data_IF_042587087904
#
_entry.id   IF_042587087904
#
_cell.length_a   1.000
_cell.length_b   1.000
_cell.length_c   1.000
_cell.angle_alpha   90.00
_cell.angle_beta   90.00
_cell.angle_gamma   90.00
#
_symmetry.space_group_name_H-M   'P 1'
#
loop_
_entity.id
_entity.type
_entity.pdbx_description
1 polymer ?
#
# COMPACT_ATOMS: atom_id res chain seq x y z
N UNK A 1 -13.35 -4.70 -26.21
CA UNK A 1 -14.04 -4.94 -24.65
C UNK A 1 -13.23 -4.07 -23.43
N UNK A 2 -13.54 -3.16 -22.34
CA UNK A 2 -13.10 -2.28 -21.78
C UNK A 2 -11.68 -2.89 -21.23
N UNK A 3 -10.82 -2.53 -21.04
CA UNK A 3 -9.79 -2.62 -20.47
C UNK A 3 -10.26 -2.55 -18.24
N UNK A 4 -9.56 -3.48 -17.27
CA UNK A 4 -10.22 -3.29 -16.42
C UNK A 4 -8.93 -3.43 -15.63
N UNK A 5 -8.69 -2.45 -14.07
CA UNK A 5 -7.41 -1.77 -13.74
C UNK A 5 -7.75 -2.64 -11.97
N UNK A 6 -6.77 -3.41 -12.29
CA UNK A 6 -6.59 -4.20 -10.79
C UNK A 6 -5.50 -4.48 -10.28
N UNK A 7 -4.73 -3.12 -9.86
CA UNK A 7 -3.54 -3.10 -9.43
C UNK A 7 -3.36 -1.52 -8.80
N UNK A 8 -4.60 -1.59 -7.60
CA UNK A 8 -4.97 -0.59 -6.71
C UNK A 8 -3.91 -0.52 -5.65
N UNK A 9 -3.11 -1.81 -5.80
CA UNK A 9 -2.06 -1.61 -4.14
C UNK A 9 -1.05 -1.07 -4.78
N UNK A 10 -1.00 -0.50 -6.25
CA UNK A 10 0.42 -0.12 -7.16
C UNK A 10 -0.07 1.52 -7.03
N UNK A 11 -1.43 1.68 -7.60
CA UNK A 11 -1.67 3.10 -7.08
C UNK A 11 -3.24 3.09 -7.68
N UNK A 12 -3.68 4.05 -7.52
CA UNK A 12 -5.57 4.05 -8.11
C UNK A 12 -5.64 5.17 -8.30
N UNK A 13 -6.91 5.25 -9.11
CA UNK A 13 -7.28 5.96 -10.21
C UNK A 13 -7.76 7.22 -9.12
N UNK A 14 -7.69 8.54 -10.01
CA UNK A 14 -7.43 9.87 -9.15
C UNK A 14 -9.29 9.70 -8.77
N UNK A 15 -9.43 10.61 -7.56
CA UNK A 15 -10.92 10.47 -7.20
C UNK A 15 -11.54 11.85 -7.49
N UNK A 16 -12.40 11.69 -7.83
CA UNK A 16 -13.53 13.54 -8.17
C UNK A 16 -13.20 14.06 -7.21
N UNK A 17 -13.36 13.62 -5.88
CA UNK A 17 -13.28 14.38 -4.46
C UNK A 17 -11.76 15.63 -4.49
N UNK A 18 -10.79 14.64 -4.77
CA UNK A 18 -9.40 14.86 -4.68
C UNK A 18 -8.78 16.16 -5.82
N UNK A 19 -9.05 15.73 -7.39
CA UNK A 19 -9.57 16.17 -8.25
C UNK A 19 -10.22 17.53 -8.38
N UNK A 20 -11.04 18.28 -7.08
CA UNK A 20 -11.92 19.40 -7.17
C UNK A 20 -11.51 20.32 -6.45
N UNK A 21 -10.36 19.29 -5.43
CA UNK A 21 -9.60 19.73 -3.84
C UNK A 21 -8.55 20.47 -4.31
N UNK A 22 -7.87 19.76 -5.41
CA UNK A 22 -6.76 20.34 -6.47
C UNK A 22 -7.06 21.68 -7.29
N UNK A 23 -8.02 21.65 -8.07
CA UNK A 23 -8.03 22.22 -8.45
C UNK A 23 -8.60 24.21 -8.07
N UNK A 24 -9.50 23.49 -6.74
CA UNK A 24 -9.57 24.74 -6.14
C UNK A 24 -8.24 24.98 -5.36
N UNK A 25 -7.25 24.03 -4.96
CA UNK A 25 -6.30 25.01 -4.35
C UNK A 25 -5.35 25.53 -5.82
N UNK A 26 -5.41 25.56 -6.75
CA UNK A 26 -4.46 26.22 -7.88
C UNK A 26 -5.03 27.69 -8.22
N UNK A 27 -6.39 27.89 -7.46
CA UNK A 27 -7.05 29.44 -7.66
C UNK A 27 -6.42 30.22 -6.55
N UNK A 28 -5.77 29.89 -5.39
CA UNK A 28 -5.13 29.99 -4.23
C UNK A 28 -3.79 30.42 -4.53
N UNK A 29 -4.20 31.48 -4.85
CA UNK A 29 -2.37 32.22 -4.73
C UNK A 29 -2.07 32.38 -3.24
N UNK A 30 -0.65 32.45 -3.40
CA UNK A 30 0.16 32.91 -1.60
C UNK A 30 1.09 31.61 -1.41
N UNK A 31 2.39 32.11 -1.28
CA UNK A 31 2.81 31.31 -0.42
C UNK A 31 2.94 31.10 1.21
N UNK A 32 2.59 29.82 1.84
CA UNK A 32 1.94 29.94 3.01
C UNK A 32 3.18 30.47 4.06
N UNK A 33 4.36 30.55 3.70
CA UNK A 33 5.59 30.83 4.69
C UNK A 33 5.08 32.44 4.46
N UNK A 34 4.48 33.32 3.78
CA UNK A 34 4.05 35.11 3.63
C UNK A 34 3.47 35.21 4.61
N UNK A 35 3.78 36.60 4.80
CA UNK A 35 2.73 37.00 5.74
C UNK A 35 1.67 37.84 5.38
N UNK A 36 1.39 38.33 3.82
CA UNK A 36 0.50 38.98 3.67
C UNK A 36 -0.85 37.99 3.29
N UNK A 37 -2.12 38.69 3.11
CA UNK A 37 -3.33 37.88 3.16
C UNK A 37 -3.58 37.11 2.58
N UNK A 38 -3.29 36.75 1.03
CA UNK A 38 -2.66 35.63 0.12
C UNK A 38 -2.01 34.25 0.95
N UNK A 39 -0.94 34.74 1.57
CA UNK A 39 0.04 33.63 2.50
C UNK A 39 -0.62 33.19 3.48
N UNK A 40 -1.54 34.42 4.50
CA UNK A 40 -2.02 33.17 5.79
C UNK A 40 -3.21 32.72 5.05
N UNK A 41 -4.17 32.83 4.05
CA UNK A 41 -5.29 32.12 3.14
C UNK A 41 -4.69 30.89 2.76
N UNK A 42 -3.42 30.69 2.22
CA UNK A 42 -3.14 29.34 1.84
C UNK A 42 -2.64 28.71 2.96
N UNK A 43 -1.37 29.38 4.46
CA UNK A 43 -1.33 28.30 5.18
C UNK A 43 -2.97 28.05 6.15
N UNK A 44 -3.57 29.13 5.97
CA UNK A 44 -5.02 28.41 6.91
C UNK A 44 -5.97 27.22 5.96
N UNK A 45 -5.49 27.73 5.28
CA UNK A 45 -6.37 26.01 4.09
C UNK A 45 -5.12 25.00 4.27
N UNK A 46 -3.86 25.19 4.15
CA UNK A 46 -2.97 24.26 4.93
C UNK A 46 -3.11 23.74 6.37
N UNK A 47 -3.45 24.37 7.19
CA UNK A 47 -3.44 23.98 8.23
C UNK A 47 -4.86 23.01 9.04
N UNK A 48 -5.88 23.60 8.12
CA UNK A 48 -7.33 23.09 7.69
C UNK A 48 -7.06 21.31 7.22
N UNK A 49 -6.37 21.35 6.02
CA UNK A 49 -5.70 20.43 5.42
C UNK A 49 -5.12 18.84 6.52
N UNK A 50 -4.12 19.78 7.13
CA UNK A 50 -3.68 18.95 8.15
C UNK A 50 -4.34 18.84 9.39
N UNK A 51 -5.67 18.85 9.77
CA UNK A 51 -6.24 18.43 10.60
C UNK A 51 -7.46 17.75 10.19
N UNK A 52 -7.74 17.76 9.08
CA UNK A 52 -8.57 16.73 8.07
C UNK A 52 -7.88 15.60 8.40
N UNK A 53 -6.60 15.50 7.68
CA UNK A 53 -5.94 14.15 7.53
C UNK A 53 -5.58 13.73 8.92
N UNK A 54 -4.86 14.20 9.88
CA UNK A 54 -5.11 13.89 11.37
C UNK A 54 -6.29 13.46 11.59
N UNK A 55 -7.70 14.03 11.94
CA UNK A 55 -9.13 12.91 12.01
C UNK A 55 -9.26 12.13 11.26
N UNK A 56 -9.31 12.01 9.91
CA UNK A 56 -8.87 10.89 9.14
C UNK A 56 -7.90 9.73 9.12
N UNK A 57 -6.81 9.94 9.70
CA UNK A 57 -6.29 8.91 10.78
C UNK A 57 -6.53 8.62 12.31
N UNK A 58 -7.65 9.16 12.96
CA UNK A 58 -7.35 8.84 14.27
C UNK A 58 -5.99 9.28 15.18
N UNK A 59 -5.60 10.65 14.70
CA UNK A 59 -4.28 10.63 14.84
C UNK A 59 -4.32 12.55 15.66
N UNK A 60 -5.63 12.51 15.98
CA UNK A 60 -6.00 13.95 17.29
C UNK A 60 -4.66 13.75 18.01
N UNK A 61 -4.38 15.83 18.04
CA UNK A 61 -3.09 15.94 19.04
C UNK A 61 -1.62 15.27 18.73
N UNK A 62 -2.03 14.68 17.19
CA UNK A 62 -0.30 14.31 16.94
C UNK A 62 0.24 15.00 15.90
N UNK A 63 1.51 15.11 15.73
CA UNK A 63 2.12 15.92 14.54
C UNK A 63 2.15 15.27 13.29
N UNK A 64 1.89 16.14 11.99
CA UNK A 64 1.11 15.39 10.91
C UNK A 64 2.71 16.15 10.02
N UNK A 65 3.56 15.79 9.07
CA UNK A 65 4.23 16.27 8.51
C UNK A 65 4.59 15.78 7.31
N UNK A 66 4.13 16.75 6.17
CA UNK A 66 3.75 16.61 5.10
C UNK A 66 5.46 16.63 4.26
N UNK A 67 5.12 15.18 3.61
CA UNK A 67 5.98 14.28 2.49
C UNK A 67 5.63 14.51 1.54
N UNK A 68 6.57 14.33 0.06
CA UNK A 68 5.95 13.76 -1.32
C UNK A 68 5.73 12.48 -1.26
N UNK A 69 5.92 11.83 -0.47
CA UNK A 69 5.10 10.43 -0.17
C UNK A 69 5.56 9.20 0.66
N UNK A 70 5.42 8.28 1.25
CA UNK A 70 5.80 7.08 1.91
C UNK A 70 7.25 6.98 1.62
N UNK A 71 7.51 6.63 0.72
CA UNK A 71 9.19 6.64 0.75
C UNK A 71 9.82 7.54 1.45
N UNK A 72 9.54 8.99 1.06
CA UNK A 72 10.48 10.27 1.71
C UNK A 72 10.00 10.53 3.48
N UNK A 73 8.59 9.49 4.12
CA UNK A 73 8.30 9.50 5.43
C UNK A 73 9.12 8.44 6.06
N UNK A 74 9.45 7.27 5.24
CA UNK A 74 10.23 6.46 5.30
C UNK A 74 11.55 6.75 6.21
N UNK A 75 12.21 7.46 4.76
CA UNK A 75 13.11 7.90 4.94
C UNK A 75 13.40 8.67 6.46
N UNK A 76 12.95 9.72 6.28
CA UNK A 76 12.56 10.58 7.55
C UNK A 76 12.71 10.10 8.76
N UNK A 77 11.78 9.13 9.14
CA UNK A 77 12.13 8.83 10.53
C UNK A 77 12.17 7.43 10.83
N UNK A 78 13.12 7.18 9.85
CA UNK A 78 13.47 5.40 9.74
C UNK A 78 15.40 5.54 9.86
N UNK A 79 16.14 6.64 9.23
CA UNK A 79 17.53 6.73 8.92
C UNK A 79 18.55 6.79 10.30
N UNK A 80 19.18 6.34 10.56
CA UNK A 80 20.47 6.38 10.97
C UNK A 80 19.61 5.81 12.90
N UNK A 81 18.32 5.08 12.78
CA UNK A 81 17.99 4.45 13.64
C UNK A 81 18.22 2.82 14.55
N UNK A 82 18.92 1.99 13.24
CA UNK A 82 19.18 1.00 13.38
C UNK A 82 18.15 -0.08 13.76
N UNK A 83 16.86 -0.15 13.67
CA UNK A 83 15.91 -0.49 13.56
C UNK A 83 15.45 -1.87 12.81
N UNK A 84 14.65 -2.88 13.92
CA UNK A 84 14.79 -4.14 13.39
C UNK A 84 13.50 -4.30 12.22
N UNK A 85 13.82 -4.57 11.46
CA UNK A 85 12.26 -4.95 10.62
C UNK A 85 12.09 -6.43 9.91
N UNK A 86 11.03 -6.41 9.26
CA UNK A 86 11.12 -7.98 8.72
C UNK A 86 11.46 -8.00 7.46
N UNK A 87 11.50 -8.85 6.49
CA UNK A 87 12.39 -9.31 4.83
C UNK A 87 9.96 -8.97 4.35
N UNK A 88 9.44 -8.92 5.11
CA UNK A 88 8.00 -8.74 4.39
C UNK A 88 7.88 -7.50 4.07
N UNK A 89 8.87 -6.70 4.88
CA UNK A 89 8.40 -4.68 4.81
C UNK A 89 8.77 -4.40 3.03
N UNK A 90 8.53 -3.22 2.77
CA UNK A 90 8.67 -2.47 1.51
C UNK A 90 9.78 -2.02 1.73
N UNK A 91 10.25 -1.93 0.22
CA UNK A 91 11.98 -2.13 -0.62
C UNK A 91 12.35 -0.50 0.81
N UNK A 92 11.51 0.30 0.65
CA UNK A 92 11.02 1.68 1.29
C UNK A 92 11.57 1.32 2.94
N UNK A 93 11.28 0.95 3.32
CA UNK A 93 11.78 0.65 4.88
C UNK A 93 13.23 -0.54 4.92
N UNK A 94 12.99 -1.77 4.36
CA UNK A 94 14.21 -2.55 4.08
C UNK A 94 15.37 -1.62 3.61
N UNK A 95 15.74 -0.21 2.81
CA UNK A 95 16.34 0.35 2.79
C UNK A 95 17.14 1.21 3.88
N UNK A 96 16.33 1.04 5.05
CA UNK A 96 17.05 1.80 6.77
C UNK A 96 16.97 0.70 7.54
N UNK A 97 16.76 -0.30 7.58
CA UNK A 97 16.37 -1.50 8.84
C UNK A 97 17.17 -2.85 8.31
N UNK A 98 16.91 -3.30 9.09
CA UNK A 98 17.94 -4.67 9.59
C UNK A 98 16.92 -5.74 9.35
N UNK A 99 16.53 -6.92 8.30
CA UNK A 99 15.49 -7.32 7.92
C UNK A 99 15.78 -8.69 8.44
N UNK A 100 15.53 -8.79 9.88
CA UNK A 100 15.75 -10.32 10.41
C UNK A 100 14.68 -10.78 11.49
N UNK A 101 13.50 -9.68 11.25
CA UNK A 101 12.01 -10.50 12.08
C UNK A 101 11.54 -10.93 11.28
N UNK A 102 11.29 -12.86 11.99
CA UNK A 102 10.60 -13.76 11.20
C UNK A 102 9.31 -13.56 11.08
N UNK A 103 8.58 -14.00 9.89
CA UNK A 103 7.73 -13.98 9.56
C UNK A 103 7.23 -15.67 9.65
N UNK A 104 5.71 -16.30 9.98
CA UNK A 104 5.29 -17.61 9.85
C UNK A 104 4.49 -17.49 8.60
N UNK A 105 4.67 -18.91 7.99
CA UNK A 105 3.60 -19.04 7.07
C UNK A 105 2.27 -18.51 6.38
N UNK A 106 2.00 -17.60 7.25
CA UNK A 106 0.51 -16.76 6.79
C UNK A 106 0.88 -15.55 6.88
N UNK A 107 2.36 -15.31 7.15
CA UNK A 107 2.66 -14.06 6.87
C UNK A 107 2.43 -12.83 8.17
N UNK A 108 2.37 -13.69 9.63
CA UNK A 108 2.22 -12.95 10.47
C UNK A 108 3.83 -12.91 10.82
N UNK A 109 4.51 -11.52 11.26
CA UNK A 109 5.46 -11.18 11.99
C UNK A 109 5.41 -10.81 13.62
N UNK A 110 6.61 -11.62 14.16
CA UNK A 110 6.86 -11.97 15.50
C UNK A 110 8.07 -10.74 15.13
N UNK A 111 7.40 -9.87 16.75
CA UNK A 111 7.96 -8.37 16.88
C UNK A 111 8.71 -8.68 18.56
N UNK A 112 9.91 -8.88 19.07
CA UNK A 112 10.40 -9.07 20.09
C UNK A 112 10.52 -7.91 20.85
N UNK A 113 11.17 -7.02 20.63
CA UNK A 113 11.28 -5.65 20.49
C UNK A 113 10.42 -4.69 20.19
N UNK A 114 9.71 -4.32 20.40
CA UNK A 114 8.64 -3.11 19.37
C UNK A 114 9.25 -1.83 19.52
N UNK A 115 9.84 -1.67 20.18
CA UNK A 115 10.62 0.43 20.72
C UNK A 115 11.80 0.06 19.92
N UNK A 116 11.95 -1.24 19.37
CA UNK A 116 13.49 -1.16 18.44
C UNK A 116 13.18 -2.08 17.10
N UNK A 117 11.46 -1.76 17.19
CA UNK A 117 11.35 -2.15 15.24
C UNK A 117 10.13 -1.74 14.49
N UNK A 118 10.22 -2.32 13.59
CA UNK A 118 9.49 -1.08 12.29
C UNK A 118 8.54 -3.07 11.67
N UNK A 119 7.10 -2.51 11.66
CA UNK A 119 6.36 -3.55 10.83
C UNK A 119 5.49 -2.37 9.95
N UNK A 120 5.11 -3.14 9.09
CA UNK A 120 3.95 -2.09 8.08
C UNK A 120 2.61 -3.05 9.14
N UNK A 121 1.45 -2.26 8.71
CA UNK A 121 0.40 -2.40 9.42
C UNK A 121 -0.34 -3.74 8.33
N UNK A 122 -0.14 -3.15 7.34
CA UNK A 122 -0.75 -4.44 5.93
C UNK A 122 0.37 -4.45 4.51
N UNK A 123 0.32 -5.78 4.54
CA UNK A 123 1.08 -5.88 3.43
C UNK A 123 0.84 -5.73 2.06
N UNK A 124 1.42 -5.33 1.15
CA UNK A 124 0.57 -4.67 0.08
C UNK A 124 0.86 -5.91 -1.26
N UNK A 125 1.88 -7.06 -0.86
CA UNK A 125 1.49 -8.35 -1.92
C UNK A 125 0.64 -9.35 -1.34
N UNK A 126 0.43 -9.20 -0.60
CA UNK A 126 -0.71 -10.72 0.14
C UNK A 126 -1.47 -10.37 0.65
N UNK A 127 -1.88 -8.68 1.48
CA UNK A 127 -3.02 -8.46 2.25
C UNK A 127 -2.97 -8.53 3.57
N UNK A 128 -1.94 -9.32 3.97
CA UNK A 128 -2.17 -9.77 5.27
C UNK A 128 -2.13 -8.98 6.45
N UNK A 129 -2.87 -8.48 7.49
CA UNK A 129 -2.48 -7.28 8.33
C UNK A 129 -2.73 -8.12 9.71
N UNK A 130 -0.94 -7.08 9.70
CA UNK A 130 -0.08 -7.53 11.07
C UNK A 130 -1.06 -6.99 12.24
N UNK A 131 -0.68 -7.67 13.68
CA UNK A 131 -1.38 -6.88 14.92
C UNK A 131 0.34 -6.30 15.53
N UNK A 132 0.08 -4.75 15.65
CA UNK A 132 0.70 -4.02 15.99
C UNK A 132 1.18 -3.99 17.60
N UNK A 133 2.49 -4.98 18.11
CA UNK A 133 2.46 -4.79 19.20
C UNK A 133 2.63 -3.05 19.63
N UNK A 134 2.23 -2.97 21.27
CA UNK A 134 2.15 -1.54 22.10
C UNK A 134 3.78 -1.21 21.98
N UNK A 135 4.35 0.12 21.49
CA UNK A 135 5.23 0.52 21.77
C UNK A 135 5.82 0.78 20.80
N UNK A 136 5.79 0.02 19.35
CA UNK A 136 6.33 0.10 18.17
C UNK A 136 6.62 1.38 17.50
N UNK A 137 8.20 1.23 17.80
CA UNK A 137 8.74 2.48 17.03
C UNK A 137 8.65 3.20 15.46
N UNK A 138 7.89 2.22 14.16
CA UNK A 138 7.46 2.81 13.39
C UNK A 138 6.93 1.76 12.91
N UNK A 139 5.41 2.34 11.72
CA UNK A 139 4.30 1.60 11.09
C UNK A 139 4.58 2.17 9.72
N UNK A 140 4.23 1.21 9.14
CA UNK A 140 4.09 1.66 7.34
C UNK A 140 2.22 1.14 7.18
N UNK A 141 1.88 2.50 7.36
CA UNK A 141 0.82 2.37 7.35
C UNK A 141 -0.39 2.39 6.12
N UNK A 142 0.77 2.72 5.01
CA UNK A 142 0.01 3.36 3.86
C UNK A 142 -0.69 2.18 2.94
N UNK A 143 -1.06 0.72 3.31
CA UNK A 143 -2.11 0.48 2.94
C UNK A 143 -3.23 -0.14 3.75
N UNK A 144 -3.15 0.21 4.76
CA UNK A 144 -4.44 0.08 5.28
C UNK A 144 -5.08 1.28 5.36
N UNK A 145 -4.54 2.88 5.44
CA UNK A 145 -4.92 3.32 5.78
C UNK A 145 -6.53 3.86 4.50
N UNK A 146 -7.69 4.31 4.93
CA UNK A 146 -8.67 4.51 4.23
C UNK A 146 -9.11 3.00 3.44
N UNK A 147 -8.23 1.59 3.88
CA UNK A 147 -9.32 0.28 3.23
C UNK A 147 -9.37 -0.12 4.59
N UNK A 148 -8.90 -0.16 5.40
CA UNK A 148 -9.44 -0.51 6.98
C UNK A 148 -10.00 0.54 7.77
N UNK A 149 -10.72 0.03 8.96
CA UNK A 149 -10.98 1.16 10.24
C UNK A 149 -9.71 0.94 11.19
N UNK A 150 -9.07 2.21 11.24
CA UNK A 150 -7.96 2.19 12.25
C UNK A 150 -8.19 3.56 13.06
N UNK A 151 -7.28 3.44 13.97
CA UNK A 151 -7.05 4.90 14.73
C UNK A 151 -5.62 5.09 14.84
N UNK A 152 -4.59 5.98 14.63
CA UNK A 152 -3.21 6.03 14.81
C UNK A 152 -2.73 6.06 16.41
N UNK A 153 -4.07 6.80 17.29
CA UNK A 153 -4.34 6.72 18.85
C UNK A 153 -3.94 5.86 19.19
N UNK A 154 -4.72 4.72 18.48
CA UNK A 154 -5.03 3.10 19.32
C UNK A 154 -4.22 1.95 19.00
N UNK A 155 -3.11 2.72 17.86
CA UNK A 155 -2.00 1.38 17.55
C UNK A 155 -1.59 1.67 18.21
N UNK A 156 -1.13 2.45 19.22
CA UNK A 156 0.08 2.74 20.39
C UNK A 156 1.33 2.74 19.86
N UNK A 157 1.61 3.12 18.69
CA UNK A 157 3.18 3.49 17.92
C UNK A 157 3.65 4.68 18.06
N UNK A 158 5.01 5.01 18.05
CA UNK A 158 5.67 6.21 18.08
C UNK A 158 5.46 6.92 16.79
N UNK A 159 5.49 6.48 15.54
CA UNK A 159 5.48 7.07 14.01
C UNK A 159 4.89 6.14 13.52
N UNK A 160 4.01 6.71 12.06
CA UNK A 160 3.43 6.12 11.31
C UNK A 160 3.44 6.91 10.07
N UNK A 161 3.35 6.01 9.22
CA UNK A 161 3.06 7.32 7.61
C UNK A 161 2.88 6.59 6.53
N UNK A 162 2.04 7.00 5.45
CA UNK A 162 0.99 7.21 4.86
C UNK A 162 1.48 8.13 3.39
N UNK A 163 0.08 7.71 2.30
CA UNK A 163 0.50 8.32 1.38
C UNK A 163 -0.80 8.09 0.07
N UNK A 164 -0.96 9.17 -0.38
CA UNK A 164 -2.19 9.98 -1.02
C UNK A 164 -2.89 8.86 -1.92
N UNK A 165 -1.91 8.72 -3.03
CA UNK A 165 -1.92 8.19 -3.75
C UNK A 165 -2.51 6.56 -3.65
N UNK A 166 -2.32 5.67 -2.76
CA UNK A 166 -2.98 4.59 -2.22
C UNK A 166 -4.25 4.44 -1.89
N UNK A 167 -5.57 5.99 -1.85
CA UNK A 167 -6.49 6.25 -1.39
C UNK A 167 -7.30 7.05 -2.48
N UNK A 168 -6.82 7.22 -3.77
CA UNK A 168 -7.54 7.78 -4.77
C UNK A 168 -7.00 9.57 -4.71
N UNK A 169 -5.84 9.64 -3.97
CA UNK A 169 -5.40 11.35 -3.86
C UNK A 169 -4.21 11.24 -5.23
N UNK A 170 -3.53 12.39 -5.23
CA UNK A 170 -2.61 12.34 -5.82
C UNK A 170 -1.26 12.02 -5.82
N UNK A 171 -0.43 11.85 -6.92
CA UNK A 171 1.03 11.44 -6.21
C UNK A 171 1.88 12.62 -6.19
N UNK A 172 2.98 12.19 -5.39
CA UNK A 172 3.75 13.11 -4.88
C UNK A 172 3.42 13.78 -3.97
N UNK A 173 2.31 13.42 -3.08
CA UNK A 173 2.61 13.69 -1.42
C UNK A 173 2.08 12.52 -0.57
N UNK A 174 2.40 12.65 0.27
CA UNK A 174 2.48 11.91 1.86
C UNK A 174 2.58 12.48 3.05
N UNK A 175 2.18 11.69 4.26
CA UNK A 175 2.30 12.24 5.29
C UNK A 175 3.14 11.38 6.46
N UNK A 176 4.05 12.11 7.39
CA UNK A 176 4.69 11.55 8.08
C UNK A 176 3.91 11.35 9.34
N UNK A 177 3.31 10.71 10.29
CA UNK A 177 2.74 10.96 11.65
C UNK A 177 3.29 10.70 12.74
N UNK A 178 3.83 11.37 13.73
CA UNK A 178 4.42 11.45 15.07
C UNK A 178 3.64 11.59 16.62
N UNK A 179 3.83 10.94 17.46
CA UNK A 179 3.68 11.43 18.68
C UNK A 179 3.83 12.95 19.13
N UNK A 180 3.18 13.33 19.31
CA UNK A 180 3.09 15.40 19.43
C UNK A 180 4.21 14.86 20.47
N UNK A 181 5.58 15.82 20.61
CA UNK A 181 7.03 15.83 21.39
C UNK A 181 8.23 14.58 20.97
N UNK A 182 7.52 14.01 20.12
CA UNK A 182 8.89 13.22 19.36
C UNK A 182 9.65 13.82 18.48
N UNK A 183 10.65 14.39 19.10
CA UNK A 183 11.77 14.66 17.81
C UNK A 183 11.84 13.66 16.48
N UNK A 184 12.10 14.93 15.21
CA UNK A 184 12.07 14.21 13.94
C UNK A 184 13.44 14.89 13.30
N UNK A 185 14.51 14.62 13.23
CA UNK A 185 15.41 15.02 12.38
C UNK A 185 15.52 15.46 11.11
N UNK A 186 15.51 16.58 10.55
CA UNK A 186 15.42 17.21 9.28
C UNK A 186 16.50 16.67 8.19
N UNK A 187 16.05 15.78 7.37
CA UNK A 187 16.92 15.32 6.38
C UNK A 187 17.08 16.46 4.95
N UNK A 188 15.67 17.09 5.17
CA UNK A 188 15.61 17.84 3.41
C UNK A 188 16.04 19.14 4.39
N UNK A 189 17.25 19.59 4.31
CA UNK A 189 17.60 20.67 5.20
C UNK A 189 17.07 22.21 4.68
N UNK A 190 16.41 23.70 5.29
CA UNK A 190 16.13 24.50 4.41
C UNK A 190 15.70 25.94 5.20
N UNK A 191 14.41 26.36 5.01
CA UNK A 191 14.02 27.39 5.51
C UNK A 191 12.74 27.22 6.78
N UNK A 192 12.89 25.92 7.06
CA UNK A 192 12.16 25.88 8.23
C UNK A 192 10.73 25.22 8.10
N UNK A 193 10.41 24.96 6.71
CA UNK A 193 8.58 24.65 6.87
C UNK A 193 8.40 23.47 7.95
N UNK A 194 7.36 22.45 7.61
CA UNK A 194 6.99 21.70 8.44
C UNK A 194 7.74 21.64 9.64
N UNK A 195 7.51 23.08 10.52
CA UNK A 195 8.05 23.00 11.91
C UNK A 195 9.83 23.05 11.81
N UNK A 196 10.04 23.16 10.75
CA UNK A 196 11.84 22.50 10.56
C UNK A 196 12.18 21.33 10.19
N UNK A 197 11.51 20.22 10.48
CA UNK A 197 11.50 18.74 10.52
C UNK A 197 11.25 18.42 8.40
N UNK A 198 11.40 19.28 7.82
CA UNK A 198 11.23 19.05 6.54
C UNK A 198 10.99 20.31 5.61
N UNK A 199 12.07 21.07 5.20
CA UNK A 199 12.25 21.92 4.62
C UNK A 199 11.57 21.86 2.77
N UNK A 200 11.37 23.16 2.43
CA UNK A 200 10.88 23.10 1.10
C UNK A 200 9.25 24.04 0.62
N UNK A 201 8.97 24.99 -0.04
CA UNK A 201 7.74 25.26 0.02
C UNK A 201 6.74 24.01 -0.23
N UNK A 202 5.26 24.06 0.49
CA UNK A 202 4.44 22.94 0.59
C UNK A 202 3.66 22.89 -0.61
N UNK A 203 3.58 21.67 -0.70
CA UNK A 203 2.82 21.22 -2.08
C UNK A 203 1.58 21.70 -1.50
N UNK A 204 0.85 22.74 -1.76
CA UNK A 204 -0.71 23.33 -1.18
C UNK A 204 -1.57 21.98 -1.93
N UNK A 205 -1.21 22.53 -3.60
CA UNK A 205 -2.33 21.30 -4.52
C UNK A 205 -2.62 20.25 -3.61
N UNK A 206 -1.11 19.39 -4.19
CA UNK A 206 -1.06 17.74 -3.16
C UNK A 206 -1.81 17.96 -2.26
N UNK A 207 -1.90 18.66 -0.79
CA UNK A 207 -1.91 18.51 0.52
C UNK A 207 -3.57 18.61 0.41
N UNK A 208 -4.20 19.84 -0.34
CA UNK A 208 -5.36 19.99 -0.12
C UNK A 208 -5.97 18.41 -1.18
N UNK A 209 -5.66 18.12 -2.48
CA UNK A 209 -6.14 17.07 -2.57
C UNK A 209 -5.91 15.33 -1.95
N UNK A 210 -5.04 15.59 -0.68
CA UNK A 210 -4.93 14.68 0.30
C UNK A 210 -6.17 14.82 1.25
N UNK A 211 -5.86 15.69 1.95
CA UNK A 211 -7.08 15.97 2.48
C UNK A 211 -8.74 15.40 2.39
N UNK A 212 -8.79 15.99 0.96
CA UNK A 212 -10.26 15.66 0.62
C UNK A 212 -10.52 13.98 -0.07
N UNK A 213 -9.26 13.01 -0.27
CA UNK A 213 -9.47 12.05 -0.08
C UNK A 213 -9.11 11.33 1.02
N UNK A 214 -9.02 11.70 1.98
CA UNK A 214 -9.06 11.03 3.50
C UNK A 214 -10.21 10.90 3.77
N UNK A 215 -10.86 12.09 3.84
CA UNK A 215 -12.59 12.09 4.09
C UNK A 215 -12.78 10.97 3.47
N UNK A 216 -12.41 11.28 2.24
CA UNK A 216 -13.81 10.38 1.32
C UNK A 216 -13.58 8.71 1.38
N UNK A 217 -12.34 8.62 1.43
CA UNK A 217 -11.88 7.19 1.97
C UNK A 217 -12.40 6.61 3.77
N UNK A 218 -12.58 7.69 4.24
CA UNK A 218 -13.53 7.56 5.54
C UNK A 218 -14.86 7.00 5.68
N UNK A 219 -15.52 8.07 4.80
CA UNK A 219 -16.87 8.29 4.22
C UNK A 219 -17.00 7.14 3.40
N UNK A 220 -16.11 6.02 2.56
CA UNK A 220 -16.49 4.96 2.44
C UNK A 220 -16.38 3.48 3.02
N UNK A 221 -15.60 4.18 3.90
CA UNK A 221 -15.48 2.93 5.18
C UNK A 221 -16.53 3.37 6.12
N UNK A 222 -17.48 4.35 6.85
CA UNK A 222 -18.93 4.32 7.30
C UNK A 222 -19.88 3.76 6.51
N UNK A 223 -19.86 3.87 4.80
CA UNK A 223 -20.46 2.90 4.01
C UNK A 223 -20.11 1.54 3.72
N UNK A 224 -19.48 0.74 5.05
CA UNK A 224 -19.44 -0.78 4.69
C UNK A 224 -18.87 -1.06 3.14
N UNK A 225 -18.12 -0.44 2.26
CA UNK A 225 -17.46 0.16 1.04
C UNK A 225 -16.63 -1.03 1.43
N UNK A 226 -15.51 -1.20 2.32
CA UNK A 226 -14.87 -2.32 2.46
C UNK A 226 -14.93 -3.76 2.73
N UNK A 227 -16.64 -3.50 2.90
CA UNK A 227 -16.97 -5.38 2.79
C UNK A 227 -17.61 -5.87 1.91
N UNK A 228 -18.22 -5.10 0.96
CA UNK A 228 -18.46 -5.00 -0.42
C UNK A 228 -16.98 -5.82 -1.37
N UNK A 229 -15.96 -5.08 -1.36
CA UNK A 229 -14.69 -4.69 -1.64
C UNK A 229 -14.00 -6.40 -1.32
N UNK A 230 -14.26 -6.54 -0.41
CA UNK A 230 -13.82 -7.86 0.47
C UNK A 230 -14.55 -9.44 -0.33
N UNK A 231 -16.31 -8.97 -0.46
CA UNK A 231 -17.00 -10.20 -1.15
C UNK A 231 -16.28 -10.23 -2.47
N UNK A 232 -16.32 -9.59 -3.26
CA UNK A 232 -15.63 -9.47 -4.25
C UNK A 232 -14.35 -9.90 -4.59
N UNK A 233 -13.18 -9.69 -3.66
CA UNK A 233 -12.15 -10.10 -3.44
C UNK A 233 -12.19 -12.16 -3.10
N UNK A 234 -13.34 -12.36 -2.33
CA UNK A 234 -13.49 -13.33 -2.15
C UNK A 234 -14.32 -14.64 -3.35
N UNK A 235 -14.92 -14.04 -3.72
CA UNK A 235 -15.45 -14.33 -4.83
C UNK A 235 -14.61 -14.80 -6.43
N UNK A 236 -13.91 -13.71 -6.50
CA UNK A 236 -12.81 -14.06 -7.42
C UNK A 236 -12.14 -15.44 -6.80
N UNK A 237 -11.44 -15.39 -5.94
CA UNK A 237 -10.61 -16.73 -5.10
C UNK A 237 -11.25 -17.79 -5.17
N UNK A 238 -12.94 -18.22 -4.44
CA UNK A 238 -13.91 -19.07 -5.02
C UNK A 238 -14.01 -19.35 -6.45
N UNK A 239 -13.74 -18.50 -7.13
CA UNK A 239 -14.07 -18.84 -8.58
C UNK A 239 -12.92 -19.48 -9.29
N UNK A 240 -11.10 -18.72 -8.70
CA UNK A 240 -10.47 -19.35 -9.23
C UNK A 240 -9.93 -20.88 -8.74
N UNK A 241 -10.35 -20.88 -7.40
CA UNK A 241 -9.67 -22.59 -6.89
C UNK A 241 -10.93 -23.80 -7.17
N UNK A 242 -12.13 -23.19 -7.30
CA UNK A 242 -13.57 -24.26 -7.69
C UNK A 242 -12.81 -24.69 -9.32
N UNK A 243 -11.88 -24.42 -10.24
CA UNK A 243 -11.74 -24.54 -11.52
C UNK A 243 -9.96 -25.28 -11.51
N UNK A 244 -9.05 -25.37 -10.42
CA UNK A 244 -8.03 -25.33 -10.76
C UNK A 244 -7.43 -26.14 -9.33
N UNK A 245 -6.74 -27.34 -9.28
CA UNK A 245 -5.95 -27.72 -8.52
C UNK A 245 -4.45 -27.45 -7.91
N UNK A 246 -3.54 -26.50 -8.55
CA UNK A 246 -2.62 -25.77 -8.68
C UNK A 246 -2.37 -24.14 -8.52
N UNK A 247 -3.61 -23.89 -8.01
CA UNK A 247 -3.15 -22.46 -7.22
C UNK A 247 -2.72 -22.73 -5.73
N UNK A 248 -2.48 -21.94 -4.81
CA UNK A 248 -2.33 -21.06 -3.51
C UNK A 248 -2.49 -19.70 -3.60
N UNK A 249 -3.41 -19.34 -2.32
CA UNK A 249 -3.29 -18.22 -2.28
C UNK A 249 -2.53 -17.69 -0.69
N UNK A 250 -1.40 -16.76 -0.96
CA UNK A 250 -0.23 -16.81 0.19
C UNK A 250 -1.40 -15.50 0.89
N UNK A 251 -1.06 -15.91 2.51
CA UNK A 251 -2.11 -14.91 3.46
C UNK A 251 -3.29 -15.50 3.39
N UNK A 252 -4.21 -15.97 2.82
CA UNK A 252 -5.47 -17.06 3.04
C UNK A 252 -5.71 -16.99 4.23
N UNK A 253 -4.99 -17.54 5.47
CA UNK A 253 -5.45 -18.17 6.79
C UNK A 253 -5.14 -17.17 7.54
N UNK A 254 -4.79 -15.56 7.39
CA UNK A 254 -4.46 -14.38 8.11
C UNK A 254 -5.88 -13.80 8.12
N UNK A 255 -6.13 -12.62 8.77
CA UNK A 255 -6.73 -11.54 8.45
C UNK A 255 -5.91 -10.47 7.44
N UNK A 256 -6.75 -10.12 6.75
CA UNK A 256 -6.43 -9.47 5.57
C UNK A 256 -6.95 -8.45 4.84
N UNK A 257 -6.44 -7.56 4.02
CA UNK A 257 -6.82 -6.41 3.40
C UNK A 257 -8.37 -6.76 2.70
N UNK A 258 -9.20 -5.93 2.44
CA UNK A 258 -10.48 -6.35 1.73
C UNK A 258 -10.66 -6.38 -0.05
N UNK A 259 -9.25 -5.68 -0.08
CA UNK A 259 -9.02 -5.42 -1.76
C UNK A 259 -8.11 -6.83 -2.08
N UNK A 260 -7.06 -7.60 -1.51
CA UNK A 260 -5.85 -7.63 -1.76
C UNK A 260 -6.00 -9.15 -2.26
N UNK A 261 -5.55 -10.06 -3.52
CA UNK A 261 -5.37 -11.22 -3.51
C UNK A 261 -4.13 -11.66 -4.24
N UNK A 262 -3.49 -12.54 -3.43
CA UNK A 262 -1.93 -13.04 -4.24
C UNK A 262 -2.14 -14.15 -4.41
N UNK A 263 -2.07 -14.74 -5.81
CA UNK A 263 -2.25 -16.17 -6.34
C UNK A 263 -0.82 -16.55 -6.95
N UNK A 264 -0.37 -17.75 -6.33
CA UNK A 264 0.51 -18.13 -6.60
C UNK A 264 0.47 -19.50 -6.95
N UNK A 265 0.82 -19.75 -8.32
CA UNK A 265 0.48 -20.56 -9.35
C UNK A 265 1.82 -21.37 -9.71
N UNK A 266 2.90 -22.70 -8.60
CA UNK A 266 4.04 -23.20 -8.90
C UNK A 266 3.84 -23.49 -10.77
N UNK A 267 5.56 -22.79 -11.24
CA UNK A 267 5.97 -23.28 -12.74
C UNK A 267 5.09 -22.29 -13.31
N UNK A 268 4.27 -21.53 -13.63
CA UNK A 268 3.72 -20.34 -13.74
C UNK A 268 4.42 -19.09 -13.65
N UNK A 269 5.57 -18.74 -14.35
CA UNK A 269 6.05 -17.25 -13.99
C UNK A 269 4.95 -16.40 -13.90
N UNK A 270 5.09 -15.39 -13.14
CA UNK A 270 4.38 -14.49 -11.89
C UNK A 270 4.34 -13.39 -13.94
N UNK A 271 5.61 -12.94 -14.24
CA UNK A 271 5.61 -11.78 -15.44
C UNK A 271 4.86 -12.73 -16.65
N UNK A 272 4.75 -13.80 -17.31
CA UNK A 272 4.33 -14.46 -17.91
C UNK A 272 2.71 -14.38 -17.92
N UNK A 273 2.37 -14.12 -16.88
CA UNK A 273 0.65 -14.27 -16.20
C UNK A 273 0.56 -12.96 -16.50
N UNK A 274 1.01 -12.11 -15.92
CA UNK A 274 0.53 -10.58 -15.98
C UNK A 274 0.51 -9.83 -17.45
N UNK A 275 1.83 -10.09 -18.34
CA UNK A 275 1.67 -9.66 -19.97
C UNK A 275 0.02 -10.95 -20.57
N UNK A 276 -0.06 -11.92 -20.22
CA UNK A 276 -1.31 -12.92 -20.79
C UNK A 276 -2.35 -12.39 -20.42
N UNK A 277 -2.40 -11.14 -19.03
CA UNK A 277 -3.86 -10.68 -18.32
C UNK A 277 -4.11 -9.44 -19.24
N UNK A 278 -2.50 -8.95 -19.21
CA UNK A 278 -2.53 -7.03 -20.10
C UNK A 278 -3.09 -7.85 -21.34
N UNK A 279 -2.85 -8.79 -22.11
CA UNK A 279 -3.42 -8.90 -23.52
C UNK A 279 -4.70 -9.03 -23.53
N UNK A 280 -5.51 -9.69 -22.14
CA UNK A 280 -6.35 -9.94 -21.62
C UNK A 280 -7.69 -8.60 -21.79
N UNK A 281 -6.73 -7.74 -21.37
CA UNK A 281 -7.25 -6.41 -21.20
C UNK A 281 -7.38 -6.43 -19.55
N UNK A 282 -6.89 -6.56 -18.75
CA UNK A 282 -6.50 -6.86 -16.89
C UNK A 282 -4.95 -6.59 -16.65
N UNK A 283 -4.97 -5.14 -15.81
CA UNK A 283 -3.51 -4.73 -15.45
C UNK A 283 -3.71 -5.18 -13.90
N UNK A 284 -2.70 -6.29 -13.74
CA UNK A 284 -2.31 -6.54 -12.36
C UNK A 284 -0.96 -6.70 -12.34
N UNK A 285 -0.33 -7.44 -11.10
CA UNK A 285 1.27 -6.92 -10.87
C UNK A 285 1.61 -7.85 -10.95
N UNK A 286 2.90 -8.29 -10.55
CA UNK A 286 3.67 -9.72 -10.11
C UNK A 286 4.59 -9.27 -9.43
N UNK A 287 5.02 -9.58 -7.81
CA UNK A 287 5.45 -9.75 -6.93
C UNK A 287 6.17 -8.37 -6.60
N UNK A 288 7.65 -8.58 -6.29
CA UNK A 288 8.59 -7.45 -6.38
C UNK A 288 9.36 -6.87 -8.27
N UNK A 289 7.82 -6.69 -9.13
CA UNK A 289 8.60 -5.59 -9.96
C UNK A 289 9.12 -4.61 -9.62
N UNK A 290 10.53 -4.96 -9.41
CA UNK A 290 11.20 -3.52 -8.86
C UNK A 290 11.76 -3.05 -10.39
N UNK A 291 11.79 -1.53 -10.44
CA UNK A 291 11.73 -0.80 -11.54
C UNK A 291 13.41 -0.68 -11.81
N UNK A 292 14.12 -1.60 -11.89
CA UNK A 292 15.73 -1.75 -12.08
C UNK A 292 15.00 -2.73 -12.85
N UNK A 293 14.65 -3.58 -13.79
CA UNK A 293 14.55 -4.45 -14.53
C UNK A 293 15.16 -5.81 -14.14
N UNK A 294 15.65 -6.05 -13.04
CA UNK A 294 15.79 -7.45 -12.48
C UNK A 294 15.17 -8.29 -12.14
N UNK A 295 14.78 -9.25 -12.51
CA UNK A 295 13.02 -10.40 -11.63
C UNK A 295 14.00 -11.14 -10.43
N UNK A 296 13.62 -10.24 -9.52
CA UNK A 296 13.92 -11.09 -7.64
C UNK A 296 12.72 -11.72 -7.41
N UNK A 297 13.28 -13.19 -6.99
CA UNK A 297 12.13 -13.74 -5.90
C UNK A 297 11.37 -12.54 -5.33
N UNK A 298 10.35 -12.84 -4.79
CA UNK A 298 9.71 -12.44 -3.49
C UNK A 298 9.78 -12.18 -2.36
N UNK A 299 10.90 -11.52 -1.46
CA UNK A 299 11.22 -11.31 0.07
C UNK A 299 9.97 -11.46 0.64
N UNK A 300 8.58 -11.02 0.39
CA UNK A 300 7.61 -11.46 1.32
C UNK A 300 6.92 -12.81 0.93
N UNK A 301 7.10 -13.35 -0.04
CA UNK A 301 6.88 -15.02 -0.43
C UNK A 301 7.92 -15.99 0.42
N UNK A 302 9.24 -15.27 0.00
CA UNK A 302 10.16 -16.15 0.64
C UNK A 302 10.02 -16.12 2.23
N UNK A 303 9.95 -15.04 2.83
CA UNK A 303 9.63 -14.81 4.10
C UNK A 303 8.91 -15.35 4.90
N UNK A 304 7.59 -16.28 3.88
CA UNK A 304 6.37 -17.10 4.71
C UNK A 304 6.79 -18.44 3.78
N UNK A 305 8.13 -18.94 4.09
CA UNK A 305 8.51 -20.32 3.64
C UNK A 305 8.63 -20.73 2.11
N UNK A 306 7.78 -19.91 1.36
CA UNK A 306 7.90 -20.44 0.03
C UNK A 306 9.58 -20.23 -0.74
N UNK A 307 9.57 -21.24 -1.24
CA UNK A 307 11.10 -21.67 -1.89
C UNK A 307 11.49 -20.74 -3.32
N UNK A 308 12.26 -19.57 -3.28
CA UNK A 308 12.82 -18.64 -3.90
C UNK A 308 12.54 -18.85 -5.40
N UNK A 309 12.28 -20.25 -6.08
CA UNK A 309 11.96 -20.39 -7.23
C UNK A 309 10.82 -20.54 -7.79
N UNK A 310 9.55 -20.89 -6.66
CA UNK A 310 8.63 -20.32 -6.40
C UNK A 310 7.82 -19.34 -6.55
N UNK A 311 8.45 -17.96 -5.72
CA UNK A 311 8.03 -16.94 -5.19
C UNK A 311 7.89 -15.88 -6.42
N UNK A 312 8.75 -16.50 -7.60
CA UNK A 312 8.29 -16.01 -8.86
C UNK A 312 7.11 -16.26 -9.69
N UNK A 313 6.44 -16.79 -9.26
CA UNK A 313 5.46 -17.44 -10.16
C UNK A 313 3.79 -16.87 -9.40
N UNK A 314 3.80 -15.81 -8.38
CA UNK A 314 2.89 -15.13 -7.80
C UNK A 314 2.73 -14.19 -8.73
N UNK A 315 1.20 -13.89 -8.84
CA UNK A 315 0.73 -12.48 -8.70
C UNK A 315 0.04 -11.99 -8.17
N UNK A 316 -0.47 -10.71 -8.00
CA UNK A 316 -1.14 -10.06 -7.30
C UNK A 316 -2.56 -9.61 -8.03
N UNK A 317 -3.45 -9.67 -7.60
CA UNK A 317 -4.90 -9.09 -8.07
C UNK A 317 -5.45 -7.77 -6.66
N UNK A 318 -5.49 -6.17 -7.58
CA UNK A 318 -5.38 -6.21 -5.94
C UNK A 318 -7.00 -4.62 -6.67
N UNK A 319 -8.26 -5.05 -6.05
CA UNK A 319 -9.60 -4.08 -6.83
C UNK A 319 -9.41 -2.82 -5.47
N UNK A 320 -10.55 -2.33 -6.06
CA UNK A 320 -10.72 -1.26 -5.47
C UNK A 320 -12.67 -0.84 -5.06
N UNK A 321 -12.88 0.39 -5.00
CA UNK A 321 -14.04 0.32 -5.08
C UNK A 321 -15.59 0.75 -6.28
N UNK A 322 -14.46 1.14 -7.19
CA UNK A 322 -15.08 0.97 -8.71
C UNK A 322 -14.95 -0.54 -8.93
N UNK A 323 -14.26 -1.20 -8.99
CA UNK A 323 -14.94 -2.74 -9.59
C UNK A 323 -15.28 -3.68 -9.14
N UNK A 324 -16.48 -3.88 -10.27
CA UNK A 324 -17.40 -4.43 -10.23
C UNK A 324 -17.43 -6.13 -10.27
N UNK A 325 -19.00 -6.91 -9.73
CA UNK A 325 -18.65 -8.16 -9.78
C UNK A 325 -18.77 -8.95 -11.39
N UNK A 326 -18.87 -8.06 -12.42
CA UNK A 326 -18.56 -8.40 -13.88
C UNK A 326 -16.83 -8.39 -14.38
N UNK A 327 -16.22 -7.54 -13.32
CA UNK A 327 -14.84 -7.53 -14.04
C UNK A 327 -13.95 -8.95 -13.23
N UNK A 328 -14.27 -8.97 -11.99
CA UNK A 328 -13.76 -10.50 -11.19
C UNK A 328 -13.80 -11.51 -11.85
N UNK A 329 -15.21 -11.55 -12.44
CA UNK A 329 -15.65 -12.87 -13.13
C UNK A 329 -14.96 -12.53 -14.50
N UNK A 330 -14.82 -12.14 -15.24
CA UNK A 330 -14.49 -11.50 -16.65
C UNK A 330 -13.01 -11.85 -16.47
N UNK A 331 -11.96 -11.82 -15.17
CA UNK A 331 -10.48 -12.02 -14.71
C UNK A 331 -10.47 -12.96 -14.52
N UNK A 332 -11.36 -13.75 -13.97
CA UNK A 332 -11.31 -15.58 -13.63
C UNK A 332 -11.53 -15.96 -14.35
N UNK A 333 -12.27 -15.89 -16.26
CA UNK A 333 -12.40 -16.71 -16.79
C UNK A 333 -11.27 -16.33 -18.25
N UNK A 334 -10.77 -15.04 -17.99
CA UNK A 334 -9.59 -14.87 -18.30
C UNK A 334 -8.50 -15.83 -18.15
N UNK A 335 -8.22 -15.37 -16.92
CA UNK A 335 -6.90 -16.25 -16.16
C UNK A 335 -7.37 -17.80 -16.32
N UNK A 336 -8.51 -18.37 -16.25
CA UNK A 336 -8.72 -19.96 -15.97
C UNK A 336 -8.18 -20.08 -17.48
N UNK A 337 -8.72 -19.44 -18.80
CA UNK A 337 -8.40 -19.91 -20.03
C UNK A 337 -6.89 -19.88 -20.15
N UNK A 338 -6.21 -18.87 -19.52
CA UNK A 338 -4.70 -18.71 -20.25
C UNK A 338 -4.31 -19.92 -19.02
N UNK A 339 -4.28 -20.11 -18.29
CA UNK A 339 -4.28 -21.39 -17.21
C UNK A 339 -4.26 -22.49 -18.08
N UNK A 340 -4.96 -22.95 -18.36
CA UNK A 340 -5.43 -24.22 -18.99
C UNK A 340 -4.56 -24.69 -20.40
N UNK A 341 -4.19 -23.17 -21.04
CA UNK A 341 -3.27 -23.24 -22.24
C UNK A 341 -2.08 -23.43 -21.73
N UNK A 342 -1.67 -23.11 -20.76
CA UNK A 342 -0.09 -23.24 -19.93
C UNK A 342 -0.28 -24.46 -19.56
N UNK A 343 -1.17 -24.70 -18.71
CA UNK A 343 -0.97 -26.52 -18.84
C UNK A 343 -1.39 -27.29 -19.33
N UNK A 344 -1.46 -27.50 -20.47
CA UNK A 344 -1.78 -28.00 -21.81
C UNK A 344 -0.03 -28.16 -22.60
N UNK A 345 0.25 -26.73 -22.67
CA UNK A 345 1.76 -26.76 -23.08
C UNK A 345 2.97 -27.68 -22.10
N UNK A 346 2.90 -27.32 -21.08
CA UNK A 346 3.67 -27.87 -20.23
C UNK A 346 2.89 -29.67 -18.98
N UNK A 347 1.99 -30.11 -19.53
CA UNK A 347 1.35 -31.49 -18.87
C UNK A 347 2.05 -31.93 -19.26
N UNK A 348 2.89 -32.05 -20.75
CA UNK A 348 3.87 -33.04 -21.69
C UNK A 348 5.61 -33.03 -21.00
N UNK A 349 5.57 -32.43 -20.38
CA UNK A 349 6.44 -32.09 -19.47
C UNK A 349 6.73 -32.65 -18.45
N UNK A 350 5.84 -33.24 -17.65
CA UNK A 350 5.34 -34.40 -16.62
C UNK A 350 5.70 -35.80 -17.25
N UNK A 351 5.13 -36.06 -18.55
CA UNK A 351 6.11 -37.57 -18.88
C UNK A 351 7.60 -37.75 -18.90
N UNK A 352 8.33 -36.40 -19.14
CA UNK A 352 10.06 -36.36 -19.62
C UNK A 352 10.67 -35.75 -17.85
N UNK A 353 10.69 -37.11 -17.40
CA UNK A 353 11.71 -37.51 -16.16
C UNK A 353 10.78 -37.20 -14.81
N UNK A 354 10.51 -38.16 -14.43
CA UNK A 354 9.96 -39.17 -12.86
C UNK A 354 11.62 -38.59 -12.65
N UNK A 355 11.65 -37.79 -11.52
CA UNK A 355 13.07 -37.41 -10.77
C UNK A 355 11.99 -36.96 -9.08
#
# INVERSE_FOLDING_TARGET
MSRVYLDWNATTPLRAEAREAMLAAMELVGNPSSVHAEGRAAKSAMERAREDIAAALGAEGADVIFTSGATEAAALVLQDRGLACSPVEHPAVLAWCDPFLPADAAGCVTVPDPGRSVLQLANSETGVIQDLPKGLAVSDLTQAFGKIPLAFNWLGIEAGFVSAHKLGGPRGIGALVVRRGTEVAARIRGGGQEQGRRAGTENLIGIMGFAAVAKAAQNDLDQGIGEKVSQLRDSLMAALESQTEMVTFPGREARRLPNTLSILTPGWRGETQVMQMDLAGFAVSAGSACSSGKVRPSSVLTAMGIAPELAGDAIRVSIGPATEPRDVMRFADAWLAAHGRWRQRNDWRATAGRV
#
